data_IF_679040275220
#
_entry.id   IF_679040275220
#
_cell.length_a   1.000
_cell.length_b   1.000
_cell.length_c   1.000
_cell.angle_alpha   90.00
_cell.angle_beta   90.00
_cell.angle_gamma   90.00
#
_symmetry.space_group_name_H-M   'P 1'
#
loop_
_entity.id
_entity.type
_entity.pdbx_description
1 polymer ?
#
# COMPACT_ATOMS: atom_id res chain seq x y z
N UNK A 1 -24.05 -8.41 -34.99
CA UNK A 1 -24.81 -8.86 -33.33
C UNK A 1 -23.46 -9.51 -32.65
N UNK A 2 -22.17 -10.32 -33.48
CA UNK A 2 -21.09 -10.72 -32.45
C UNK A 2 -20.25 -10.02 -32.15
N UNK A 3 -20.17 -8.54 -32.81
CA UNK A 3 -19.38 -7.16 -32.70
C UNK A 3 -19.69 -6.61 -31.35
N UNK A 4 -20.42 -6.88 -31.41
CA UNK A 4 -21.11 -5.98 -30.70
C UNK A 4 -21.01 -6.39 -28.45
N UNK A 5 -20.97 -8.19 -29.01
CA UNK A 5 -20.61 -8.76 -27.79
C UNK A 5 -19.04 -8.65 -27.01
N UNK A 6 -18.29 -8.54 -28.24
CA UNK A 6 -16.69 -8.56 -27.83
C UNK A 6 -16.33 -7.48 -27.49
N UNK A 7 -16.85 -6.08 -27.55
CA UNK A 7 -16.86 -4.86 -26.98
C UNK A 7 -17.26 -4.79 -25.78
N UNK A 8 -18.66 -5.07 -25.62
CA UNK A 8 -18.96 -5.22 -23.89
C UNK A 8 -18.17 -6.08 -22.86
N UNK A 9 -17.45 -7.02 -23.40
CA UNK A 9 -16.54 -7.96 -22.56
C UNK A 9 -15.77 -6.98 -22.52
N UNK A 10 -14.69 -6.81 -23.28
CA UNK A 10 -14.11 -5.60 -22.69
C UNK A 10 -13.81 -4.36 -21.79
N UNK A 11 -15.28 -4.13 -21.31
CA UNK A 11 -15.21 -2.55 -20.69
C UNK A 11 -15.48 -3.56 -19.29
N UNK A 12 -16.17 -4.77 -18.85
CA UNK A 12 -16.85 -5.49 -17.97
C UNK A 12 -14.72 -5.02 -16.83
N UNK A 13 -13.58 -5.24 -17.42
CA UNK A 13 -12.59 -5.93 -17.28
C UNK A 13 -11.60 -4.20 -16.38
N UNK A 14 -12.06 -3.04 -16.98
CA UNK A 14 -11.30 -1.84 -16.19
C UNK A 14 -12.04 -1.51 -14.82
N UNK A 15 -13.16 -1.77 -14.42
CA UNK A 15 -14.06 -1.20 -13.25
C UNK A 15 -13.20 -1.78 -12.32
N UNK A 16 -12.35 -2.61 -12.20
CA UNK A 16 -11.67 -3.37 -10.80
C UNK A 16 -10.91 -2.56 -10.61
N UNK A 17 -9.94 -1.84 -11.42
CA UNK A 17 -8.50 -1.39 -11.55
C UNK A 17 -8.64 0.02 -10.90
N UNK A 18 -10.41 0.67 -11.03
CA UNK A 18 -10.34 2.37 -11.26
C UNK A 18 -10.97 2.07 -9.28
N UNK A 19 -11.78 1.06 -8.91
CA UNK A 19 -11.78 0.76 -7.56
C UNK A 19 -10.93 1.15 -6.15
N UNK A 20 -9.39 0.29 -6.63
CA UNK A 20 -9.13 0.10 -5.30
C UNK A 20 -7.40 1.37 -5.33
N UNK A 21 -7.34 1.88 -6.50
CA UNK A 21 -6.64 3.32 -6.84
C UNK A 21 -7.39 4.43 -6.30
N UNK A 22 -8.88 4.77 -6.28
CA UNK A 22 -9.99 5.38 -5.49
C UNK A 22 -9.83 5.27 -4.28
N UNK A 23 -9.61 3.93 -3.42
CA UNK A 23 -10.37 3.70 -2.12
C UNK A 23 -8.61 3.70 -1.42
N UNK A 24 -7.74 3.72 -2.17
CA UNK A 24 -5.95 3.93 -2.03
C UNK A 24 -6.12 5.59 -1.61
N UNK A 25 -6.63 6.07 -2.62
CA UNK A 25 -6.05 7.77 -2.49
C UNK A 25 -7.13 8.48 -1.98
N UNK A 26 -8.77 8.14 -1.48
CA UNK A 26 -9.77 8.46 -1.97
C UNK A 26 -9.92 9.70 -2.41
N UNK A 27 -9.71 9.45 -4.13
CA UNK A 27 -9.88 10.27 -5.16
C UNK A 27 -9.16 11.48 -4.94
N UNK A 28 -7.79 11.26 -4.21
CA UNK A 28 -7.10 12.78 -3.85
C UNK A 28 -8.05 14.01 -3.37
N UNK A 29 -9.16 13.65 -2.64
CA UNK A 29 -9.64 14.24 -2.04
C UNK A 29 -8.90 14.72 -0.88
N UNK A 30 -8.12 14.38 -0.21
CA UNK A 30 -7.49 14.45 1.20
C UNK A 30 -5.99 14.29 0.49
N UNK A 31 -5.10 14.89 1.38
CA UNK A 31 -3.53 15.29 1.07
C UNK A 31 -3.14 13.80 1.66
N UNK A 32 -3.21 13.47 2.44
CA UNK A 32 -3.49 11.65 3.28
C UNK A 32 -4.36 11.09 3.79
N UNK A 33 -3.74 9.43 3.96
CA UNK A 33 -5.16 9.05 3.93
C UNK A 33 -4.19 7.79 4.99
N UNK A 34 -5.07 7.34 6.35
CA UNK A 34 -4.80 6.83 7.17
C UNK A 34 -5.44 4.92 7.28
N UNK A 35 -4.63 4.01 6.95
CA UNK A 35 -4.82 3.00 7.03
C UNK A 35 -3.95 1.78 8.32
N UNK A 36 -4.90 0.56 8.19
CA UNK A 36 -4.32 0.26 10.00
C UNK A 36 -4.85 -1.42 8.71
N UNK A 37 -3.61 -2.24 9.18
CA UNK A 37 -3.45 -3.67 9.28
C UNK A 37 -2.93 -4.15 10.26
N UNK A 38 -3.83 -5.61 10.33
CA UNK A 38 -3.10 -6.42 11.84
C UNK A 38 -1.99 -7.09 10.99
N UNK A 39 -0.79 -7.85 12.21
CA UNK A 39 0.26 -8.18 12.00
C UNK A 39 -0.11 -9.02 11.15
N UNK A 40 -0.93 -10.42 11.46
CA UNK A 40 -1.72 -11.86 10.40
C UNK A 40 -1.77 -11.13 9.13
N UNK A 41 -1.82 -10.22 8.86
CA UNK A 41 -2.01 -9.99 7.46
C UNK A 41 -0.87 -9.61 6.50
N UNK A 42 0.50 -10.08 7.33
CA UNK A 42 1.51 -9.57 6.74
C UNK A 42 2.67 -10.85 6.85
N UNK A 43 3.64 -10.88 6.23
CA UNK A 43 4.30 -12.47 6.79
C UNK A 43 5.03 -11.98 7.97
N UNK A 44 4.74 -12.63 8.59
CA UNK A 44 5.64 -12.75 9.96
C UNK A 44 6.80 -13.13 9.90
N UNK A 45 7.31 -14.03 8.81
CA UNK A 45 8.60 -14.78 8.87
C UNK A 45 9.63 -13.26 8.10
N UNK A 46 9.39 -11.96 8.04
CA UNK A 46 9.83 -10.40 7.77
C UNK A 46 10.23 -9.81 8.87
N UNK A 47 11.30 -9.32 9.32
CA UNK A 47 11.33 -8.60 10.38
C UNK A 47 11.12 -7.42 10.00
N UNK A 48 10.34 -6.87 11.53
CA UNK A 48 9.85 -5.66 11.61
C UNK A 48 10.80 -4.34 11.55
N UNK A 49 10.63 -3.51 11.18
CA UNK A 49 11.73 -2.38 10.86
C UNK A 49 12.67 -2.59 9.76
N UNK A 50 11.90 -3.42 9.03
CA UNK A 50 12.68 -3.34 7.77
C UNK A 50 12.46 -2.88 6.49
N UNK A 51 12.75 -2.60 5.28
CA UNK A 51 12.38 -1.86 4.18
C UNK A 51 11.49 -3.20 3.25
N UNK A 52 12.46 -4.53 3.54
CA UNK A 52 11.16 -5.70 2.61
C UNK A 52 9.79 -5.92 3.91
N UNK A 53 9.97 -5.23 5.06
CA UNK A 53 8.61 -5.35 5.86
C UNK A 53 7.52 -4.36 5.42
N UNK A 54 8.02 -2.99 5.20
CA UNK A 54 7.29 -2.11 5.03
C UNK A 54 6.80 -2.01 3.64
N UNK A 55 7.67 -3.04 2.49
CA UNK A 55 7.12 -3.18 1.10
C UNK A 55 5.88 -4.21 1.37
N UNK A 56 5.70 -4.99 2.11
CA UNK A 56 5.28 -6.26 2.17
C UNK A 56 3.84 -5.34 2.62
N UNK A 57 3.60 -4.88 3.67
CA UNK A 57 2.43 -4.37 4.38
C UNK A 57 1.92 -3.13 3.53
N UNK A 58 2.76 -2.33 2.45
CA UNK A 58 1.84 -1.27 1.44
C UNK A 58 1.55 -2.44 0.80
N UNK A 59 1.95 -3.81 0.12
CA UNK A 59 1.52 -4.87 -0.87
C UNK A 59 0.50 -5.61 -0.12
N UNK A 60 0.20 -5.84 0.97
CA UNK A 60 -1.07 -6.30 1.37
C UNK A 60 -2.31 -5.33 1.71
N UNK A 61 -1.92 -3.84 2.22
CA UNK A 61 -2.83 -3.10 1.87
C UNK A 61 -3.69 -3.06 0.53
N UNK A 62 -2.51 -2.72 -0.20
CA UNK A 62 -2.98 -2.83 -1.80
C UNK A 62 -4.36 -3.90 -2.13
N UNK A 63 -3.66 -4.94 -1.62
CA UNK A 63 -4.43 -6.42 -1.90
C UNK A 63 -5.53 -6.27 -1.01
N UNK A 64 -5.93 -5.90 -0.02
CA UNK A 64 -6.85 -5.75 0.78
C UNK A 64 -8.09 -4.56 0.46
N UNK A 65 -7.26 -3.63 -0.67
CA UNK A 65 -8.01 -2.74 -1.31
C UNK A 65 -8.59 -3.04 -2.55
N UNK A 66 -8.12 -4.31 -2.87
CA UNK A 66 -8.47 -5.20 -4.26
C UNK A 66 -7.60 -4.67 -5.51
N UNK A 67 -6.52 -4.02 -5.82
CA UNK A 67 -5.59 -3.69 -6.27
C UNK A 67 -4.80 -5.32 -7.08
N UNK A 68 -4.71 -5.49 -8.33
CA UNK A 68 -4.02 -6.74 -8.93
C UNK A 68 -2.44 -6.78 -8.54
N UNK A 69 -2.29 -8.16 -8.23
CA UNK A 69 -0.36 -8.51 -7.50
C UNK A 69 0.50 -7.94 -9.01
N UNK A 70 0.23 -8.40 -9.83
CA UNK A 70 0.44 -8.36 -11.19
C UNK A 70 1.67 -6.59 -11.32
N UNK A 71 0.64 -5.97 -10.75
CA UNK A 71 1.57 -4.44 -10.60
C UNK A 71 2.56 -4.22 -9.63
N UNK A 72 2.51 -4.79 -8.27
CA UNK A 72 2.55 -4.51 -6.97
C UNK A 72 3.94 -4.61 -6.54
N UNK A 73 4.92 -5.82 -7.40
CA UNK A 73 6.42 -5.60 -6.88
C UNK A 73 7.15 -4.80 -7.98
N UNK A 74 6.86 -4.21 -9.20
CA UNK A 74 7.66 -3.37 -9.56
C UNK A 74 6.89 -1.82 -8.93
N UNK A 75 6.40 -1.30 -8.44
CA UNK A 75 5.74 -0.47 -7.45
C UNK A 75 6.42 0.67 -7.46
N UNK A 76 7.33 0.05 -6.03
CA UNK A 76 8.20 0.56 -5.25
C UNK A 76 9.50 1.39 -6.00
N UNK A 77 9.51 2.62 -6.31
CA UNK A 77 11.08 3.02 -6.41
C UNK A 77 12.01 3.56 -5.68
N UNK A 78 11.59 3.77 -4.04
CA UNK A 78 12.81 4.07 -3.03
C UNK A 78 12.04 3.89 -1.88
N UNK A 79 12.52 3.53 -1.18
CA UNK A 79 12.41 3.02 0.61
C UNK A 79 13.45 2.88 1.58
N UNK A 80 12.90 3.65 2.51
CA UNK A 80 14.00 3.66 3.36
C UNK A 80 13.32 3.45 5.01
N UNK A 81 13.91 2.72 6.08
CA UNK A 81 13.39 2.81 7.45
C UNK A 81 14.39 3.46 8.78
N UNK A 82 14.02 4.16 9.50
CA UNK A 82 14.25 4.88 10.42
C UNK A 82 14.14 4.95 11.88
N UNK A 83 14.99 5.12 12.68
CA UNK A 83 14.03 5.53 14.34
C UNK A 83 13.99 6.45 13.82
N UNK A 84 12.68 6.79 14.70
CA UNK A 84 12.29 8.35 14.95
C UNK A 84 12.38 8.88 16.66
N UNK A 85 13.18 8.24 17.49
CA UNK A 85 13.93 8.05 18.60
C UNK A 85 14.64 6.98 18.46
N UNK A 86 16.34 7.37 19.11
CA UNK A 86 17.36 6.86 18.39
C UNK A 86 17.32 5.67 19.22
N UNK A 87 17.77 4.44 19.45
CA UNK A 87 18.08 3.58 20.20
C UNK A 87 16.31 2.98 20.62
N UNK A 88 15.23 3.32 20.02
CA UNK A 88 13.97 2.87 20.75
C UNK A 88 13.32 2.11 19.43
N UNK A 89 13.64 0.39 18.88
CA UNK A 89 13.37 -0.24 17.84
C UNK A 89 11.90 0.02 17.53
N UNK A 90 11.03 -0.06 18.31
CA UNK A 90 9.42 0.68 18.10
C UNK A 90 9.24 1.43 17.61
N UNK A 91 10.44 2.50 17.86
CA UNK A 91 10.00 4.07 17.25
C UNK A 91 10.01 3.98 14.97
N UNK A 92 10.67 2.41 14.74
CA UNK A 92 11.26 3.07 13.77
C UNK A 92 9.26 3.13 12.45
N UNK A 93 9.84 3.78 11.62
CA UNK A 93 8.85 4.72 10.62
C UNK A 93 10.02 4.39 9.26
N UNK A 94 8.99 3.37 8.48
CA UNK A 94 9.68 3.35 7.48
C UNK A 94 9.12 4.10 6.21
N UNK A 95 9.19 5.01 5.23
CA UNK A 95 9.57 5.40 3.80
C UNK A 95 9.11 4.51 2.71
N UNK A 96 7.77 4.38 1.93
CA UNK A 96 8.10 3.79 0.72
C UNK A 96 7.64 4.46 -0.50
N UNK A 97 8.26 4.55 -1.42
CA UNK A 97 7.93 5.15 -2.28
C UNK A 97 7.39 4.37 -3.66
N UNK A 98 6.04 4.66 -3.78
CA UNK A 98 5.41 4.09 -4.86
C UNK A 98 4.82 5.31 -6.28
N UNK A 99 4.38 4.53 -7.11
CA UNK A 99 3.83 5.44 -8.39
C UNK A 99 3.32 7.23 -8.29
N UNK A 100 2.69 6.86 -7.06
CA UNK A 100 1.23 7.34 -7.02
C UNK A 100 1.32 8.74 -5.47
N UNK A 101 2.47 8.70 -4.58
CA UNK A 101 3.18 9.21 -4.01
C UNK A 101 3.48 7.98 -2.91
N UNK A 102 3.72 8.52 -1.52
CA UNK A 102 4.48 7.84 -0.38
C UNK A 102 3.83 7.23 0.45
N UNK A 103 4.13 6.13 1.03
CA UNK A 103 3.82 5.73 2.56
C UNK A 103 4.05 5.89 3.43
N UNK A 104 4.12 6.12 4.76
CA UNK A 104 4.91 6.09 6.13
C UNK A 104 3.94 4.94 6.75
N UNK A 105 5.11 3.72 7.11
CA UNK A 105 4.86 2.49 7.56
C UNK A 105 5.33 2.45 9.19
N UNK A 106 4.59 2.47 10.31
CA UNK A 106 5.03 2.10 11.56
C UNK A 106 3.97 1.05 11.78
N UNK A 107 4.37 0.46 13.06
CA UNK A 107 4.15 -0.74 13.78
C UNK A 107 3.91 -0.45 15.61
N UNK A 108 2.96 -0.46 16.24
CA UNK A 108 2.99 0.22 17.44
C UNK A 108 2.85 -0.98 18.04
N UNK A 109 2.57 -0.60 19.59
CA UNK A 109 3.11 -2.02 20.75
C UNK A 109 2.27 -3.11 20.74
N UNK A 110 1.17 -2.62 20.02
CA UNK A 110 -0.08 -3.58 19.99
C UNK A 110 0.06 -4.63 18.62
N UNK A 111 1.23 -3.97 17.68
CA UNK A 111 1.31 -5.07 16.86
C UNK A 111 0.40 -5.00 15.78
N UNK A 112 -0.34 -3.37 15.47
CA UNK A 112 -0.96 -3.41 14.35
C UNK A 112 -0.17 -2.32 13.55
N UNK A 113 -0.05 -2.55 12.29
CA UNK A 113 0.56 -1.65 11.21
C UNK A 113 0.08 -0.50 10.80
N UNK A 114 0.31 0.82 11.08
CA UNK A 114 -0.46 2.08 10.74
C UNK A 114 0.58 2.39 9.02
N UNK A 115 0.00 2.60 8.15
CA UNK A 115 0.27 2.83 6.99
C UNK A 115 -0.43 4.09 6.33
N UNK A 116 -0.03 5.28 6.41
CA UNK A 116 -0.10 6.40 5.80
C UNK A 116 0.05 6.83 4.73
N UNK A 117 -0.83 6.84 3.36
CA UNK A 117 -0.58 7.36 2.31
C UNK A 117 -0.51 8.99 2.15
N UNK A 118 0.34 9.69 1.52
CA UNK A 118 0.45 10.88 1.19
C UNK A 118 0.66 10.91 -0.27
N UNK A 119 -0.24 11.85 -0.82
CA UNK A 119 0.49 12.35 -2.71
C UNK A 119 1.72 13.13 -2.19
N UNK A 120 2.19 13.19 -3.77
CA UNK A 120 3.69 13.86 -3.57
C UNK A 120 3.38 15.46 -3.76
N UNK A 121 2.00 16.20 -3.64
CA UNK A 121 2.42 17.62 -3.44
C UNK A 121 1.33 18.26 -2.30
#
# INVERSE_FOLDING_TARGET
MKTLILIFVLLISASSFANCSSALTNQYTQDSVAFQLSEDEVDYEIPRATVEFAKQAVTSLQQKLGCKLEKIGEQFTNANCQEVVPGISSSNVCYVEGRSGYFLVSVDMLENINIVFNRFD
#
